data_IF_589141007936
#
_entry.id   IF_589141007936
#
_cell.length_a   1.000
_cell.length_b   1.000
_cell.length_c   1.000
_cell.angle_alpha   90.00
_cell.angle_beta   90.00
_cell.angle_gamma   90.00
#
_symmetry.space_group_name_H-M   'P 1'
#
loop_
_entity.id
_entity.type
_entity.pdbx_description
1 polymer ?
#
# COMPACT_ATOMS: atom_id res chain seq x y z
N UNK A 1 -3.29 18.71 -0.88
CA UNK A 1 -1.62 18.93 -1.06
C UNK A 1 -1.50 17.28 -1.33
N UNK A 2 -1.43 17.18 -2.32
CA UNK A 2 -0.92 15.82 -3.15
C UNK A 2 0.32 15.64 -2.96
N UNK A 3 0.92 14.93 -2.15
CA UNK A 3 2.73 15.19 -1.37
C UNK A 3 2.57 13.41 -2.01
N UNK A 4 3.70 13.67 -3.59
CA UNK A 4 3.95 12.18 -4.25
C UNK A 4 5.24 11.90 -3.36
N UNK A 5 4.85 10.41 -3.16
CA UNK A 5 5.33 9.17 -2.61
C UNK A 5 6.75 9.26 -3.73
N UNK A 6 8.08 9.18 -3.02
CA UNK A 6 9.04 9.04 -4.01
C UNK A 6 9.58 7.36 -4.06
N UNK A 7 8.53 6.61 -4.35
CA UNK A 7 8.93 5.85 -4.60
C UNK A 7 10.13 5.32 -4.94
N UNK A 8 10.93 4.33 -4.87
CA UNK A 8 12.02 3.81 -5.82
C UNK A 8 11.44 2.84 -6.52
N UNK A 9 12.72 2.43 -7.54
CA UNK A 9 11.40 1.51 -8.82
C UNK A 9 10.99 -0.27 -8.30
N UNK A 10 12.09 -0.45 -7.10
CA UNK A 10 11.27 -1.88 -6.95
C UNK A 10 10.08 -1.63 -6.16
N UNK A 11 9.69 -0.38 -5.18
CA UNK A 11 8.47 0.16 -4.24
C UNK A 11 7.27 -0.10 -5.63
N UNK A 12 7.88 0.81 -6.26
CA UNK A 12 7.06 1.02 -7.30
C UNK A 12 6.16 -0.09 -8.26
N UNK A 13 7.40 -1.43 -8.96
CA UNK A 13 6.81 -2.72 -8.89
C UNK A 13 6.07 -3.73 -8.11
N UNK A 14 6.54 -3.65 -6.70
CA UNK A 14 5.91 -4.21 -5.56
C UNK A 14 4.48 -3.43 -5.61
N UNK A 15 3.81 -1.74 -5.63
CA UNK A 15 2.94 -1.89 -5.29
C UNK A 15 2.13 -1.53 -6.42
N UNK A 16 2.99 -1.95 -7.93
CA UNK A 16 1.80 -1.88 -9.08
C UNK A 16 1.33 -3.39 -9.15
N UNK A 17 2.36 -4.45 -8.36
CA UNK A 17 1.76 -6.04 -8.69
C UNK A 17 0.67 -5.97 -7.60
N UNK A 18 0.57 -5.40 -6.56
CA UNK A 18 -0.55 -5.14 -5.26
C UNK A 18 -1.28 -5.06 -5.78
N UNK A 19 -1.63 -3.97 -6.45
CA UNK A 19 -2.29 -2.76 -7.32
C UNK A 19 -3.47 -3.56 -8.50
N UNK A 20 -2.53 -4.47 -9.01
CA UNK A 20 -3.06 -5.34 -10.06
C UNK A 20 -3.53 -6.92 -9.38
N UNK A 21 -3.05 -7.06 -8.41
CA UNK A 21 -3.94 -8.16 -7.59
C UNK A 21 -5.27 -7.76 -6.80
N UNK A 22 -4.89 -6.38 -6.06
CA UNK A 22 -6.12 -6.40 -5.56
C UNK A 22 -6.84 -5.58 -6.41
N UNK A 23 -6.61 -4.92 -7.74
CA UNK A 23 -8.09 -4.74 -8.36
C UNK A 23 -8.83 -5.56 -9.37
N UNK A 24 -7.87 -7.45 -9.57
CA UNK A 24 -8.60 -8.13 -9.66
C UNK A 24 -9.65 -8.87 -8.68
N UNK A 25 -9.19 -8.29 -7.52
CA UNK A 25 -9.92 -9.03 -7.08
C UNK A 25 -11.43 -7.88 -6.70
N UNK A 26 -11.24 -6.61 -7.02
CA UNK A 26 -12.37 -5.83 -6.56
C UNK A 26 -13.41 -5.99 -8.18
N UNK A 27 -13.23 -5.99 -8.94
CA UNK A 27 -13.43 -6.17 -10.53
C UNK A 27 -14.56 -7.29 -10.19
N UNK A 28 -13.88 -8.51 -9.99
CA UNK A 28 -14.76 -10.08 -9.42
C UNK A 28 -15.17 -9.56 -8.24
N UNK A 29 -15.74 -8.58 -7.50
CA UNK A 29 -16.46 -8.65 -6.94
C UNK A 29 -17.27 -7.39 -7.27
N UNK A 30 -17.70 -7.00 -8.52
CA UNK A 30 -17.94 -6.04 -8.97
C UNK A 30 -17.75 -4.24 -8.53
N UNK A 31 -16.50 -4.32 -7.80
CA UNK A 31 -16.14 -2.47 -7.56
C UNK A 31 -15.13 -2.26 -8.45
N UNK A 32 -15.07 -1.19 -8.17
CA UNK A 32 -14.56 -0.09 -9.63
C UNK A 32 -12.47 -0.75 -9.27
N UNK A 33 -12.11 -0.46 -9.85
CA UNK A 33 -10.76 -0.45 -9.62
C UNK A 33 -10.23 0.50 -9.14
N UNK A 34 -8.57 0.44 -8.18
CA UNK A 34 -8.49 1.65 -7.50
C UNK A 34 -7.16 2.29 -8.15
N UNK A 35 -6.51 3.41 -8.35
CA UNK A 35 -5.67 3.85 -8.69
C UNK A 35 -4.33 3.46 -7.93
N UNK A 36 -3.00 2.97 -8.24
CA UNK A 36 -1.34 2.78 -7.78
C UNK A 36 -1.43 3.54 -6.71
N UNK A 37 -1.42 5.07 -7.17
CA UNK A 37 -1.27 5.90 -5.79
C UNK A 37 -2.09 6.14 -5.00
N UNK A 38 -3.61 5.81 -5.29
CA UNK A 38 -4.91 5.64 -4.02
C UNK A 38 -4.75 4.65 -3.07
N UNK A 39 -4.28 3.35 -3.65
CA UNK A 39 -4.17 2.24 -3.09
C UNK A 39 -2.89 2.78 -2.32
N UNK A 40 -1.32 3.13 -2.82
CA UNK A 40 -0.67 3.70 -1.45
C UNK A 40 -0.37 4.46 -0.33
N UNK A 41 -1.57 5.54 -1.15
CA UNK A 41 -2.16 6.40 0.59
C UNK A 41 -2.94 5.33 1.37
N UNK A 42 -3.71 4.38 0.94
CA UNK A 42 -4.43 3.45 1.97
C UNK A 42 -4.05 2.54 2.33
N UNK A 43 -3.18 2.18 1.70
CA UNK A 43 -1.87 1.13 2.49
C UNK A 43 -1.11 1.76 3.77
N UNK A 44 -0.86 3.03 3.17
CA UNK A 44 0.57 3.57 4.01
C UNK A 44 -0.45 4.05 5.47
N UNK A 45 -1.55 5.14 5.17
CA UNK A 45 -2.42 5.09 5.97
C UNK A 45 -2.60 4.03 7.27
N UNK A 46 -3.24 3.14 6.73
CA UNK A 46 -3.24 1.63 7.58
C UNK A 46 -1.65 1.28 8.24
N UNK A 47 -0.63 1.42 7.29
CA UNK A 47 0.35 1.14 7.90
C UNK A 47 0.95 1.76 8.98
N UNK A 48 0.75 3.03 8.86
CA UNK A 48 1.13 4.41 9.94
C UNK A 48 0.54 3.41 11.20
N UNK A 49 -0.65 3.65 11.20
CA UNK A 49 -1.54 3.41 12.44
C UNK A 49 -1.64 1.75 13.06
N UNK A 50 -0.87 0.95 12.38
CA UNK A 50 -0.27 -0.48 12.58
C UNK A 50 1.00 -0.24 13.04
N UNK A 51 2.11 0.61 12.66
CA UNK A 51 3.29 0.57 12.94
C UNK A 51 3.98 0.95 14.39
N UNK A 52 4.05 0.13 14.48
CA UNK A 52 4.94 -0.52 15.96
C UNK A 52 6.67 -0.73 16.14
N UNK A 53 6.96 -0.06 16.82
CA UNK A 53 8.65 -0.92 17.54
C UNK A 53 8.86 -1.63 17.86
N UNK A 54 9.27 -2.92 17.49
CA UNK A 54 10.17 -3.96 18.41
C UNK A 54 10.68 -3.50 19.26
N UNK A 55 10.85 -4.58 20.33
CA UNK A 55 11.93 -4.63 21.23
C UNK A 55 13.44 -4.55 21.29
N UNK A 56 14.06 -4.92 19.67
CA UNK A 56 15.14 -4.73 18.87
C UNK A 56 15.12 -3.44 18.33
N UNK A 57 14.02 -2.43 18.21
CA UNK A 57 14.52 -1.11 17.59
C UNK A 57 13.81 -1.17 16.22
N UNK A 58 13.08 -2.42 15.45
CA UNK A 58 12.85 -2.82 14.04
C UNK A 58 11.39 -1.91 14.03
N UNK A 59 11.21 -1.19 13.22
CA UNK A 59 9.62 -0.40 12.62
C UNK A 59 8.84 -2.06 12.05
N UNK A 60 7.88 -2.22 12.74
CA UNK A 60 6.98 -3.79 12.25
C UNK A 60 5.72 -3.11 11.95
N UNK A 61 4.84 -3.58 10.98
CA UNK A 61 3.38 -3.55 10.79
C UNK A 61 2.99 -4.89 11.38
N UNK A 62 2.31 -4.74 12.88
CA UNK A 62 1.14 -5.21 13.07
C UNK A 62 0.47 -6.01 12.60
N UNK A 63 -0.15 -7.15 12.38
CA UNK A 63 -1.03 -7.60 11.70
C UNK A 63 -2.26 -8.01 12.49
#
# INVERSE_FOLDING_TARGET
MAEMLRLNSKEKELLRNKAVELNKKLISKKCEPIKDTELAHIILEQAIELAEVSESGKVIILK
#
